data_IF_823737786399
#
_entry.id   IF_823737786399
#
_cell.length_a   1.000
_cell.length_b   1.000
_cell.length_c   1.000
_cell.angle_alpha   90.00
_cell.angle_beta   90.00
_cell.angle_gamma   90.00
#
_symmetry.space_group_name_H-M   'P 1'
#
loop_
_entity.id
_entity.type
_entity.pdbx_description
1 polymer ?
#
# COMPACT_ATOMS: atom_id res chain seq x y z
N UNK A 1 38.21 15.50 14.67
CA UNK A 1 37.36 15.65 13.40
C UNK A 1 37.03 14.15 13.24
N UNK A 2 37.36 12.95 12.85
CA UNK A 2 36.57 11.93 12.45
C UNK A 2 35.87 11.24 13.84
N UNK A 3 36.36 11.55 14.51
CA UNK A 3 34.73 10.85 15.39
C UNK A 3 33.49 11.44 15.72
N UNK A 4 33.85 13.03 16.12
CA UNK A 4 32.14 13.51 15.54
C UNK A 4 31.69 13.27 14.57
N UNK A 5 32.22 13.23 13.33
CA UNK A 5 31.35 13.50 12.19
C UNK A 5 30.83 11.79 11.94
N UNK A 6 31.13 10.81 12.81
CA UNK A 6 30.71 9.42 12.64
C UNK A 6 29.96 9.55 13.56
N UNK A 7 29.88 9.72 14.93
CA UNK A 7 28.81 10.68 15.88
C UNK A 7 27.38 11.05 15.25
N UNK A 8 27.72 12.21 14.31
CA UNK A 8 26.52 13.08 14.07
C UNK A 8 26.12 12.34 12.91
N UNK A 9 26.71 10.89 12.29
CA UNK A 9 26.20 10.60 10.90
C UNK A 9 25.51 9.49 11.59
N UNK A 10 25.32 9.04 12.78
CA UNK A 10 25.15 8.02 13.65
C UNK A 10 23.38 8.23 14.02
N UNK A 11 23.58 9.31 14.54
CA UNK A 11 22.61 10.12 14.73
C UNK A 11 21.64 10.24 14.63
N UNK A 12 21.90 11.27 13.06
CA UNK A 12 20.83 11.72 11.68
C UNK A 12 20.22 9.91 11.01
N UNK A 13 20.67 9.03 10.73
CA UNK A 13 20.42 7.83 10.24
C UNK A 13 19.56 7.12 11.47
N UNK A 14 19.62 7.07 12.40
CA UNK A 14 18.86 6.34 13.45
C UNK A 14 17.40 7.24 13.02
N UNK A 15 18.08 8.84 13.68
CA UNK A 15 16.19 9.18 13.36
C UNK A 15 15.51 8.96 12.25
N UNK A 16 16.09 9.51 10.78
CA UNK A 16 15.77 9.07 9.68
C UNK A 16 15.03 7.88 9.70
N UNK A 17 15.49 6.74 10.16
CA UNK A 17 15.03 5.24 10.15
C UNK A 17 13.85 5.06 11.13
N UNK A 18 13.98 6.03 12.59
CA UNK A 18 12.44 6.46 13.26
C UNK A 18 11.55 6.77 12.71
N UNK A 19 12.03 8.12 11.91
CA UNK A 19 10.74 8.49 10.97
C UNK A 19 10.19 7.85 10.49
N UNK A 20 10.64 7.12 9.29
CA UNK A 20 10.55 6.32 8.18
C UNK A 20 9.46 5.45 9.03
N UNK A 21 9.85 4.28 10.28
CA UNK A 21 8.90 3.32 11.18
C UNK A 21 7.80 3.99 11.22
N UNK A 22 7.84 5.33 12.09
CA UNK A 22 5.97 6.18 12.33
C UNK A 22 5.94 6.02 10.88
N UNK A 23 6.32 6.82 9.87
CA UNK A 23 5.54 7.35 8.66
C UNK A 23 4.93 5.48 7.84
N UNK A 24 5.60 5.08 8.15
CA UNK A 24 5.30 3.50 7.56
C UNK A 24 3.74 2.93 8.59
N UNK A 25 4.17 2.60 9.73
CA UNK A 25 2.43 2.64 10.31
C UNK A 25 1.57 3.66 9.92
N UNK A 26 1.70 4.81 9.64
CA UNK A 26 0.74 5.68 9.16
C UNK A 26 0.03 5.02 8.30
N UNK A 27 0.68 4.94 7.33
CA UNK A 27 0.60 4.26 5.46
C UNK A 27 -0.21 3.12 5.61
N UNK A 28 0.36 3.02 6.64
CA UNK A 28 -0.06 0.74 7.33
C UNK A 28 -1.55 0.91 7.81
N UNK A 29 -2.06 1.68 8.69
CA UNK A 29 -3.27 2.08 9.52
C UNK A 29 -3.95 2.95 8.40
N UNK A 30 -3.64 3.69 7.73
CA UNK A 30 -4.67 4.66 6.60
C UNK A 30 -5.28 3.55 5.33
N UNK A 31 -4.50 2.47 4.77
CA UNK A 31 -4.89 1.27 4.25
C UNK A 31 -5.97 0.81 4.90
N UNK A 32 -6.20 0.69 5.78
CA UNK A 32 -7.11 -0.36 6.31
C UNK A 32 -8.38 -0.28 5.78
N UNK A 33 -8.86 1.11 6.26
CA UNK A 33 -10.00 1.23 6.02
C UNK A 33 -10.64 1.18 4.36
N UNK A 34 -9.83 1.69 3.64
CA UNK A 34 -10.36 1.36 2.10
C UNK A 34 -9.88 0.02 1.49
N UNK A 35 -8.95 -0.89 2.21
CA UNK A 35 -8.83 -2.08 1.89
C UNK A 35 -10.19 -2.88 2.60
N UNK A 36 -11.08 -2.66 3.74
CA UNK A 36 -12.20 -2.79 4.32
C UNK A 36 -13.18 -2.67 3.58
N UNK A 37 -13.58 -1.46 3.31
CA UNK A 37 -14.89 -0.09 2.12
C UNK A 37 -14.01 -0.92 1.12
N UNK A 38 -12.95 -1.98 0.17
CA UNK A 38 -13.47 -2.79 -1.04
C UNK A 38 -13.62 -3.92 -0.71
N UNK A 39 -13.18 -4.60 0.10
CA UNK A 39 -13.51 -5.87 0.19
C UNK A 39 -15.09 -6.41 0.60
N UNK A 40 -15.34 -5.07 1.47
CA UNK A 40 -17.35 -5.55 1.24
C UNK A 40 -18.10 -4.87 0.23
N UNK A 41 -17.29 -3.76 -0.10
CA UNK A 41 -18.76 -2.89 -1.11
C UNK A 41 -17.69 -2.54 -2.36
N UNK A 42 -16.79 -3.52 -3.16
CA UNK A 42 -16.24 -3.58 -3.87
C UNK A 42 -16.15 -2.20 -4.65
N UNK A 43 -16.64 -0.91 -3.88
CA UNK A 43 -16.29 0.21 -4.61
C UNK A 43 -14.54 1.03 -4.76
N UNK A 44 -14.60 1.31 -5.92
CA UNK A 44 -12.76 1.58 -6.28
C UNK A 44 -13.18 2.89 -7.21
N UNK A 45 -13.55 3.29 -7.31
CA UNK A 45 -14.21 4.82 -8.50
C UNK A 45 -13.34 6.15 -7.72
N UNK A 46 -13.16 6.02 -6.58
CA UNK A 46 -12.48 7.26 -5.94
C UNK A 46 -11.01 7.47 -6.06
N UNK A 47 -10.45 6.17 -6.12
CA UNK A 47 -8.85 6.07 -6.33
C UNK A 47 -8.71 5.39 -8.24
N UNK A 48 -7.95 6.76 -8.96
CA UNK A 48 -7.24 6.07 -9.74
C UNK A 48 -6.42 5.14 -9.78
N UNK A 49 -6.35 4.68 -10.77
CA UNK A 49 -5.27 3.42 -11.53
C UNK A 49 -4.06 3.36 -11.08
N UNK A 50 -3.24 4.79 -11.35
CA UNK A 50 -2.04 5.45 -11.32
C UNK A 50 -1.54 5.52 -10.07
N UNK A 51 -3.02 5.75 -9.12
CA UNK A 51 -2.32 5.67 -7.18
C UNK A 51 -1.83 4.30 -7.14
N UNK A 52 -2.64 3.00 -7.55
CA UNK A 52 -2.07 1.54 -7.04
C UNK A 52 -1.16 1.18 -7.44
N UNK A 53 -1.04 1.64 -8.76
CA UNK A 53 0.57 1.48 -9.63
C UNK A 53 1.94 2.10 -8.97
N UNK A 54 1.77 3.46 -8.58
CA UNK A 54 2.72 4.29 -7.66
C UNK A 54 2.75 3.57 -6.49
N UNK A 55 1.88 2.88 -6.03
CA UNK A 55 2.06 2.28 -4.49
C UNK A 55 2.27 1.22 -4.60
N UNK A 56 2.63 0.58 -5.81
CA UNK A 56 3.17 -1.17 -5.69
C UNK A 56 4.65 -0.89 -5.62
N UNK A 57 4.83 -0.04 -6.82
CA UNK A 57 5.68 0.42 -7.27
C UNK A 57 6.86 0.70 -6.40
N UNK A 58 6.23 1.70 -5.22
CA UNK A 58 7.01 2.37 -3.45
C UNK A 58 6.71 1.19 -3.05
N UNK A 59 6.18 0.00 -2.93
CA UNK A 59 6.60 -0.95 -2.15
C UNK A 59 7.15 -1.45 -2.17
N UNK A 60 7.27 -2.49 -3.79
CA UNK A 60 8.67 -3.00 -4.50
C UNK A 60 10.07 -2.24 -3.68
N UNK A 61 10.02 -0.99 -4.48
CA UNK A 61 11.70 -0.33 -3.63
C UNK A 61 11.85 -0.49 -2.16
N UNK A 62 10.74 0.01 -1.49
CA UNK A 62 10.85 -0.42 -0.18
C UNK A 62 10.99 -1.82 0.54
N UNK A 63 10.96 -2.67 -0.06
CA UNK A 63 11.11 -4.17 0.34
C UNK A 63 12.63 -4.63 -0.05
N UNK A 64 13.19 -3.84 -0.86
CA UNK A 64 14.79 -3.75 -1.47
C UNK A 64 15.51 -3.12 -0.35
N UNK A 65 14.73 -2.22 -0.11
CA UNK A 65 15.46 -1.37 0.47
C UNK A 65 15.16 -2.30 2.43
N UNK A 66 14.26 -2.95 2.55
CA UNK A 66 14.44 -3.52 4.02
C UNK A 66 15.74 -5.10 3.79
N UNK A 67 15.05 -5.86 2.46
CA UNK A 67 15.96 -6.56 2.61
C UNK A 67 17.50 -6.15 2.66
N UNK A 68 17.69 -5.20 1.90
CA UNK A 68 19.57 -4.70 2.04
C UNK A 68 20.02 -4.25 3.40
N UNK A 69 18.76 -3.47 4.22
CA UNK A 69 18.94 -3.30 5.52
C UNK A 69 19.46 -4.15 6.56
N UNK A 70 18.41 -5.79 6.33
CA UNK A 70 18.52 -6.83 6.93
C UNK A 70 20.15 -7.55 6.60
N UNK A 71 20.33 -7.53 5.76
CA UNK A 71 21.79 -8.01 4.84
C UNK A 71 22.81 -7.54 5.25
N UNK A 72 22.37 -6.39 5.29
CA UNK A 72 23.85 -5.05 5.97
C UNK A 72 23.89 -5.04 7.72
N UNK A 73 23.20 -6.06 8.15
CA UNK A 73 23.33 -5.73 9.91
C UNK A 73 22.90 -4.69 10.07
N UNK A 74 22.23 -3.83 10.02
CA UNK A 74 21.76 -2.68 10.18
C UNK A 74 20.07 -2.57 11.14
N UNK A 75 20.31 -2.51 12.17
CA UNK A 75 18.65 -2.69 13.03
C UNK A 75 17.67 -3.72 12.37
N UNK A 76 18.23 -4.62 12.29
CA UNK A 76 17.80 -5.96 11.40
C UNK A 76 16.11 -5.92 12.41
N UNK A 77 15.87 -6.11 13.61
CA UNK A 77 14.22 -6.35 14.14
C UNK A 77 13.39 -4.48 12.93
N UNK A 78 13.82 -3.95 13.05
CA UNK A 78 13.02 -2.52 12.58
C UNK A 78 12.77 -2.90 10.81
N UNK A 79 13.46 -3.21 9.76
CA UNK A 79 13.61 -3.74 8.86
C UNK A 79 13.07 -5.23 8.45
N UNK A 80 12.94 -5.79 9.68
CA UNK A 80 12.07 -7.33 9.35
C UNK A 80 10.69 -6.59 9.98
N UNK A 81 10.53 -5.37 10.65
CA UNK A 81 8.73 -4.81 10.42
C UNK A 81 8.72 -4.41 9.03
N UNK A 82 9.47 -3.17 8.74
CA UNK A 82 9.86 -3.15 7.51
C UNK A 82 8.77 -3.98 6.04
N UNK A 83 9.44 -4.91 6.40
CA UNK A 83 9.41 -5.94 5.61
C UNK A 83 8.19 -6.59 5.20
N UNK A 84 7.62 -6.82 6.81
CA UNK A 84 6.20 -6.99 6.89
C UNK A 84 4.92 -6.50 6.34
N UNK A 85 5.45 -5.12 7.22
CA UNK A 85 4.56 -4.16 6.16
C UNK A 85 4.19 -3.99 5.19
N UNK A 86 5.56 -3.98 4.07
CA UNK A 86 5.57 -3.51 2.97
C UNK A 86 4.94 -5.04 1.90
N UNK A 87 4.63 -6.11 2.44
CA UNK A 87 4.64 -7.44 2.23
C UNK A 87 2.85 -7.00 2.28
N UNK A 88 2.17 -6.83 3.27
CA UNK A 88 1.04 -6.89 3.98
C UNK A 88 0.37 -5.84 3.12
N UNK A 89 1.18 -4.68 2.94
CA UNK A 89 0.35 -3.51 2.18
C UNK A 89 0.68 -3.75 0.40
N UNK A 90 1.35 -4.45 0.05
CA UNK A 90 1.36 -5.05 -1.38
C UNK A 90 0.33 -6.19 -1.92
N UNK A 91 0.07 -6.57 -0.87
CA UNK A 91 -0.94 -7.55 -0.87
C UNK A 91 -2.53 -7.01 -1.07
N UNK A 92 -2.56 -5.69 0.28
CA UNK A 92 -3.97 -5.32 -0.43
C UNK A 92 -4.21 -4.35 -1.10
N UNK A 93 -3.19 -3.80 -1.34
CA UNK A 93 -3.45 -2.74 -2.82
C UNK A 93 -3.13 -3.41 -3.88
N UNK A 94 -2.57 -4.68 -3.79
CA UNK A 94 -2.89 -5.30 -5.17
C UNK A 94 -4.29 -6.57 -5.48
N UNK A 95 -4.78 -6.44 -4.52
CA UNK A 95 -6.53 -6.97 -4.06
C UNK A 95 -7.32 -5.70 -4.55
N UNK A 96 -7.31 -4.67 -3.99
CA UNK A 96 -7.84 -3.45 -4.39
C UNK A 96 -7.85 -3.05 -6.11
N UNK A 97 -6.43 -3.25 -6.29
CA UNK A 97 -6.29 -2.65 -7.90
C UNK A 97 -6.80 -3.86 -8.91
N UNK A 98 -6.80 -5.33 -8.39
CA UNK A 98 -7.50 -6.22 -8.95
C UNK A 98 -8.75 -6.49 -9.03
N UNK A 99 -9.76 -5.28 -7.82
CA UNK A 99 -11.10 -5.42 -7.78
C UNK A 99 -11.30 -4.21 -8.68
N UNK A 100 -10.70 -3.16 -8.81
CA UNK A 100 -10.58 -1.92 -9.62
C UNK A 100 -10.47 -1.96 -11.18
N UNK A 101 -9.57 -3.05 -11.63
CA UNK A 101 -9.21 -3.71 -13.11
C UNK A 101 -10.75 -4.49 -13.43
N UNK A 102 -11.00 -5.10 -12.29
CA UNK A 102 -12.43 -5.61 -12.89
C UNK A 102 -13.76 -4.95 -13.30
N UNK A 103 -13.64 -3.77 -12.16
CA UNK A 103 -15.11 -2.79 -12.13
C UNK A 103 -14.87 -2.36 -13.84
N UNK A 104 -13.49 -1.31 -13.80
CA UNK A 104 -13.46 -0.86 -14.88
C UNK A 104 -13.35 -1.54 -16.27
N UNK A 105 -13.07 -2.69 -16.36
CA UNK A 105 -13.14 -3.91 -17.53
C UNK A 105 -14.61 -4.17 -17.71
N UNK A 106 -14.93 -4.36 -16.64
CA UNK A 106 -16.47 -4.12 -16.92
C UNK A 106 -17.84 -3.38 -17.14
N UNK A 107 -17.46 -2.02 -16.79
CA UNK A 107 -17.33 -0.53 -16.95
C UNK A 107 -17.65 -0.47 -18.85
N UNK A 108 -16.56 -0.76 -19.11
CA UNK A 108 -15.60 -0.50 -19.93
C UNK A 108 -16.87 -1.44 -21.50
N UNK A 109 -17.06 -2.31 -20.80
CA UNK A 109 -18.10 -3.36 -21.96
C UNK A 109 -19.36 -3.35 -22.06
N UNK A 110 -19.51 -2.39 -20.77
CA UNK A 110 -20.90 -2.41 -20.89
C UNK A 110 -21.30 -0.62 -21.68
N UNK A 111 -20.21 -0.14 -22.04
CA UNK A 111 -20.10 1.62 -22.33
C UNK A 111 -20.31 2.49 -21.34
N UNK A 112 -20.26 2.07 -19.90
CA UNK A 112 -20.89 2.73 -19.16
C UNK A 112 -19.13 3.83 -18.06
N UNK A 113 -19.50 4.49 -16.98
CA UNK A 113 -19.19 4.33 -15.92
C UNK A 113 -18.37 3.64 -14.75
N UNK A 114 -17.38 3.65 -14.61
CA UNK A 114 -17.37 2.67 -13.61
C UNK A 114 -17.89 3.05 -12.05
N UNK A 115 -18.51 4.02 -11.95
CA UNK A 115 -19.50 4.72 -10.27
C UNK A 115 -20.94 4.16 -11.19
N UNK A 116 -21.44 4.33 -12.60
CA UNK A 116 -22.61 3.80 -12.83
C UNK A 116 -22.37 2.10 -12.89
N UNK A 117 -21.18 1.50 -13.73
CA UNK A 117 -21.50 0.25 -13.08
C UNK A 117 -21.32 -0.12 -11.50
N UNK A 118 -20.73 0.27 -11.15
CA UNK A 118 -21.17 0.11 -9.48
C UNK A 118 -22.31 0.24 -9.00
N UNK A 119 -23.21 1.32 -9.35
CA UNK A 119 -24.68 1.60 -8.86
C UNK A 119 -25.60 0.34 -9.41
N UNK A 120 -25.30 0.24 -10.82
CA UNK A 120 -26.27 -0.80 -11.39
C UNK A 120 -26.01 -2.42 -11.53
N UNK A 121 -24.86 -2.78 -10.90
CA UNK A 121 -24.33 -4.21 -11.40
C UNK A 121 -24.23 -4.60 -10.15
N UNK A 122 -23.15 -4.11 -9.56
CA UNK A 122 -22.44 -4.61 -8.50
C UNK A 122 -22.79 -4.21 -7.22
N UNK A 123 -23.60 -3.05 -6.41
CA UNK A 123 -23.80 -2.62 -5.38
C UNK A 123 -25.54 -3.88 -5.46
N UNK A 124 -26.39 -4.12 -6.34
CA UNK A 124 -27.65 -5.00 -6.35
C UNK A 124 -27.29 -6.56 -6.33
N UNK A 125 -26.02 -6.89 -6.94
CA UNK A 125 -25.77 -7.97 -6.45
C UNK A 125 -25.51 -8.47 -5.22
N UNK A 126 -24.58 -7.85 -4.85
CA UNK A 126 -23.94 -7.77 -3.24
C UNK A 126 -25.69 -7.75 -2.22
N UNK A 127 -26.60 -6.62 -2.43
CA UNK A 127 -27.42 -6.57 -1.43
C UNK A 127 -28.54 -8.02 -1.71
N UNK A 128 -28.43 -8.39 -3.05
CA UNK A 128 -29.19 -9.62 -3.27
C UNK A 128 -28.81 -10.54 -2.86
N UNK A 129 -27.60 -11.31 -2.38
CA UNK A 129 -26.50 -12.11 -1.34
C UNK A 129 -26.85 -12.20 0.04
N UNK A 130 -27.64 -11.05 0.67
CA UNK A 130 -27.63 -11.06 1.95
C UNK A 130 -29.06 -11.19 2.36
#
# INVERSE_FOLDING_TARGET
MFKESLLLTVSLGTISTILNAIAACFLFVALITPLLETIKTKKTFFLPVQFYVGYVAGAFFLLINAVAGIVGGHNTPLFCVFLVVNIVGLFANGYMYTVKMKNVSGAKSKGISEQEYWETVIKPTLENQQ
#
